data_IF_217075845683
#
_entry.id   IF_217075845683
#
_cell.length_a   1.000
_cell.length_b   1.000
_cell.length_c   1.000
_cell.angle_alpha   90.00
_cell.angle_beta   90.00
_cell.angle_gamma   90.00
#
_symmetry.space_group_name_H-M   'P 1'
#
loop_
_entity.id
_entity.type
_entity.pdbx_description
1 polymer ?
#
# COMPACT_ATOMS: atom_id res chain seq x y z
N UNK A 1 1.79 2.49 6.15
CA UNK A 1 1.81 1.22 6.35
C UNK A 1 2.39 0.26 5.44
N UNK A 2 3.47 -0.52 6.02
CA UNK A 2 4.24 -1.30 5.08
C UNK A 2 5.05 -1.78 6.00
N UNK A 3 5.42 -2.01 7.05
CA UNK A 3 6.11 -2.96 8.42
C UNK A 3 5.62 -4.11 8.63
N UNK A 4 6.70 -5.04 7.76
CA UNK A 4 6.50 -6.54 7.85
C UNK A 4 5.76 -7.23 8.91
N UNK A 5 6.35 -6.93 10.47
CA UNK A 5 5.95 -7.50 11.30
C UNK A 5 5.07 -7.35 11.50
N UNK A 6 4.15 -5.73 11.46
CA UNK A 6 3.06 -5.52 11.59
C UNK A 6 1.78 -6.02 10.78
N UNK A 7 2.30 -6.79 9.93
CA UNK A 7 1.38 -7.37 9.01
C UNK A 7 1.59 -9.20 8.92
N UNK A 8 2.52 -9.57 9.45
CA UNK A 8 2.38 -10.56 10.21
C UNK A 8 1.98 -10.80 11.32
N UNK A 9 1.73 -9.81 12.30
CA UNK A 9 0.84 -9.84 13.13
C UNK A 9 -0.25 -9.68 13.35
N UNK A 10 -0.50 -8.65 11.96
CA UNK A 10 -2.21 -9.00 11.74
C UNK A 10 -2.47 -10.33 10.94
N UNK A 11 -1.74 -11.15 10.33
CA UNK A 11 -2.00 -12.00 9.69
C UNK A 11 -1.85 -13.17 10.92
N UNK A 12 -1.75 -13.13 11.86
CA UNK A 12 -1.46 -14.09 12.90
C UNK A 12 -2.75 -14.24 13.80
N UNK A 13 -2.60 -13.21 14.45
CA UNK A 13 -3.73 -12.81 15.33
C UNK A 13 -5.33 -12.14 14.47
N UNK A 14 -5.48 -11.78 13.42
CA UNK A 14 -6.53 -11.68 13.14
C UNK A 14 -6.49 -11.80 11.69
N UNK A 15 -5.33 -12.97 10.91
CA UNK A 15 -5.32 -13.20 10.00
C UNK A 15 -7.06 -13.85 9.45
N UNK A 16 -7.55 -14.47 10.27
CA UNK A 16 -8.76 -14.95 10.06
C UNK A 16 -10.07 -13.91 9.23
N UNK A 17 -9.79 -13.20 9.80
CA UNK A 17 -10.40 -11.70 9.36
C UNK A 17 -10.10 -11.16 8.29
N UNK A 18 -8.61 -11.59 7.68
CA UNK A 18 -7.92 -10.79 6.50
C UNK A 18 -7.74 -9.34 7.00
N UNK A 19 -7.01 -9.03 8.21
CA UNK A 19 -6.67 -7.69 8.11
C UNK A 19 -5.36 -7.59 8.16
N UNK A 20 -4.00 -8.23 7.97
CA UNK A 20 -3.64 -8.17 6.99
C UNK A 20 -3.67 -8.03 5.58
N UNK A 21 -4.15 -8.17 4.70
CA UNK A 21 -4.48 -7.70 3.75
C UNK A 21 -5.23 -6.44 3.32
N UNK A 22 -6.05 -6.27 4.32
CA UNK A 22 -6.58 -4.56 4.40
C UNK A 22 -5.29 -3.87 5.46
N UNK A 23 -4.48 -4.18 6.13
CA UNK A 23 -3.03 -3.56 6.30
C UNK A 23 -2.41 -2.72 4.55
N UNK A 24 -2.14 -4.18 3.74
CA UNK A 24 -1.18 -4.25 3.06
C UNK A 24 -2.33 -3.34 1.87
N UNK A 25 -3.30 -2.45 1.52
CA UNK A 25 -4.06 -2.16 0.77
C UNK A 25 -5.08 -2.87 -0.21
N UNK A 26 -5.05 -4.29 0.00
CA UNK A 26 -6.10 -5.40 -0.66
C UNK A 26 -7.19 -4.79 -0.49
N UNK A 27 -7.78 -4.26 0.06
CA UNK A 27 -9.64 -4.10 0.63
C UNK A 27 -9.92 -5.29 0.11
N UNK A 28 -10.56 -5.40 -1.47
CA UNK A 28 -11.17 -6.17 -2.14
C UNK A 28 -11.10 -8.20 -1.30
N UNK A 29 -9.79 -8.49 -1.51
CA UNK A 29 -9.68 -9.88 -1.25
C UNK A 29 -9.60 -10.12 0.39
N UNK A 30 -9.36 -8.84 1.25
CA UNK A 30 -9.17 -8.64 2.64
C UNK A 30 -11.05 -9.16 2.81
N UNK A 31 -11.76 -8.20 2.12
CA UNK A 31 -13.08 -8.43 2.59
C UNK A 31 -13.83 -10.03 1.97
N UNK A 32 -13.24 -10.12 0.74
CA UNK A 32 -13.46 -11.24 0.53
C UNK A 32 -13.41 -12.77 1.33
N UNK A 33 -11.72 -12.80 2.06
CA UNK A 33 -11.97 -13.55 2.60
C UNK A 33 -12.55 -13.43 4.23
N UNK A 34 -12.69 -12.56 4.92
CA UNK A 34 -13.60 -12.26 5.67
C UNK A 34 -14.75 -12.77 5.16
N UNK A 35 -15.71 -12.05 4.53
CA UNK A 35 -16.71 -12.77 3.90
C UNK A 35 -17.16 -14.36 3.88
N UNK A 36 -15.49 -15.11 2.92
CA UNK A 36 -16.07 -16.37 3.11
C UNK A 36 -15.88 -17.23 4.44
N UNK A 37 -14.77 -16.43 5.62
CA UNK A 37 -15.12 -17.19 6.71
C UNK A 37 -16.12 -16.95 7.53
N UNK A 38 -17.47 -15.80 7.57
CA UNK A 38 -18.56 -15.86 7.92
C UNK A 38 -19.11 -16.82 7.41
N UNK A 39 -19.87 -16.77 6.23
CA UNK A 39 -20.36 -17.71 4.61
C UNK A 39 -19.84 -19.08 5.65
N UNK A 40 -19.25 -19.45 5.32
CA UNK A 40 -17.97 -20.99 5.64
C UNK A 40 -18.84 -21.69 7.07
N UNK A 41 -18.90 -20.49 7.93
CA UNK A 41 -18.90 -20.50 9.67
C UNK A 41 -20.75 -20.94 9.87
N UNK A 42 -21.70 -20.10 8.80
CA UNK A 42 -22.41 -19.93 8.86
C UNK A 42 -23.05 -20.97 8.93
N UNK A 43 -22.74 -21.78 6.98
CA UNK A 43 -23.58 -22.85 6.02
C UNK A 43 -22.90 -24.56 7.01
N UNK A 44 -22.09 -24.02 8.23
CA UNK A 44 -21.28 -25.24 8.63
C UNK A 44 -22.91 -26.37 9.46
N UNK A 45 -23.96 -26.08 9.52
CA UNK A 45 -24.73 -26.91 10.17
C UNK A 45 -25.60 -27.52 9.18
N UNK A 46 -25.51 -27.14 7.75
CA UNK A 46 -25.49 -28.12 6.54
C UNK A 46 -24.63 -28.96 5.64
N UNK A 47 -23.58 -29.20 6.49
CA UNK A 47 -22.50 -29.65 6.36
C UNK A 47 -21.69 -29.18 5.31
N UNK A 48 -22.03 -28.11 4.45
CA UNK A 48 -21.42 -26.99 3.44
C UNK A 48 -20.48 -26.43 3.55
N UNK A 49 -20.74 -25.90 4.99
CA UNK A 49 -19.63 -24.88 5.29
C UNK A 49 -18.61 -25.09 5.31
N UNK A 50 -17.86 -26.58 5.65
CA UNK A 50 -16.67 -27.08 5.81
C UNK A 50 -15.64 -26.56 4.65
N UNK A 51 -16.88 -26.85 3.36
CA UNK A 51 -16.23 -26.51 2.12
C UNK A 51 -15.29 -25.22 1.98
N UNK A 52 -16.45 -24.30 2.52
CA UNK A 52 -15.54 -22.86 2.14
C UNK A 52 -14.42 -22.71 3.66
N UNK A 53 -14.69 -23.11 4.51
CA UNK A 53 -13.79 -23.24 5.56
C UNK A 53 -12.43 -23.42 5.45
N UNK A 54 -12.59 -24.51 4.64
CA UNK A 54 -10.91 -25.01 3.78
C UNK A 54 -10.42 -24.33 2.76
N UNK A 55 -11.23 -23.85 1.77
CA UNK A 55 -11.08 -23.05 1.30
C UNK A 55 -10.44 -21.92 1.97
N UNK A 56 -11.18 -21.10 2.50
CA UNK A 56 -10.60 -20.09 3.11
C UNK A 56 -8.90 -20.68 4.09
N UNK A 57 -8.90 -21.76 4.63
CA UNK A 57 -7.97 -22.02 5.73
C UNK A 57 -6.62 -22.30 4.50
N UNK A 58 -6.70 -22.71 3.34
CA UNK A 58 -5.80 -22.99 2.13
C UNK A 58 -5.15 -21.51 2.31
N UNK A 59 -6.28 -20.81 2.10
CA UNK A 59 -5.75 -19.09 1.55
C UNK A 59 -5.24 -18.60 2.60
N UNK A 60 -5.44 -19.16 3.70
CA UNK A 60 -4.73 -17.95 5.20
C UNK A 60 -3.69 -18.46 5.25
N UNK A 61 -3.11 -20.10 4.63
CA UNK A 61 -1.69 -20.34 4.88
C UNK A 61 -1.20 -20.18 3.68
N UNK A 62 -1.66 -19.85 2.34
CA UNK A 62 -0.91 -19.35 1.30
C UNK A 62 -0.64 -17.89 1.71
N UNK A 63 -1.23 -17.26 2.15
CA UNK A 63 -0.73 -15.90 3.37
C UNK A 63 0.47 -15.76 3.56
N UNK A 64 0.89 -16.93 4.15
CA UNK A 64 2.13 -16.76 4.48
C UNK A 64 3.57 -15.70 3.63
N UNK A 65 3.37 -16.52 2.73
CA UNK A 65 4.01 -16.45 1.03
C UNK A 65 3.58 -14.86 0.58
N UNK A 66 2.19 -14.72 0.32
CA UNK A 66 1.73 -13.68 -0.13
C UNK A 66 1.84 -12.34 0.60
N UNK A 67 2.01 -12.03 1.99
CA UNK A 67 1.87 -10.73 2.87
C UNK A 67 3.38 -10.68 2.58
N UNK A 68 4.37 -11.23 2.66
CA UNK A 68 6.05 -10.94 2.68
C UNK A 68 6.00 -10.20 0.93
N UNK A 69 5.45 -10.74 -0.09
CA UNK A 69 5.48 -10.02 -1.36
C UNK A 69 4.70 -9.28 -1.52
N UNK A 70 3.34 -8.95 -1.22
CA UNK A 70 2.80 -7.51 -1.06
C UNK A 70 3.77 -6.53 -0.57
N UNK A 71 3.80 -6.73 1.18
CA UNK A 71 5.26 -5.69 1.96
C UNK A 71 6.27 -5.29 0.73
N UNK A 72 7.00 -6.08 0.09
CA UNK A 72 8.10 -5.73 -0.74
C UNK A 72 7.36 -5.21 -1.62
N UNK A 73 6.35 -5.21 -2.76
CA UNK A 73 5.94 -4.44 -4.12
C UNK A 73 5.60 -2.97 -3.13
N UNK A 74 5.02 -2.99 -2.09
CA UNK A 74 4.39 -2.07 -2.00
C UNK A 74 5.80 -1.03 -1.49
N UNK A 75 6.51 -1.59 -0.65
CA UNK A 75 7.95 -0.62 -0.70
C UNK A 75 8.37 -0.23 -1.80
N UNK A 76 9.14 -1.06 -3.00
CA UNK A 76 9.71 -0.63 -4.52
C UNK A 76 8.22 0.12 -4.81
N UNK A 77 7.08 0.31 -4.58
CA UNK A 77 5.88 1.48 -5.31
C UNK A 77 6.30 2.19 -4.48
N UNK A 78 6.51 2.44 -3.20
CA UNK A 78 6.98 4.08 -2.46
C UNK A 78 7.47 4.41 -2.72
N UNK A 79 9.42 3.40 -3.27
CA UNK A 79 10.59 3.92 -3.19
C UNK A 79 10.41 4.86 -5.12
N UNK A 80 9.75 4.05 -6.38
CA UNK A 80 9.49 4.70 -7.10
C UNK A 80 9.05 6.15 -7.09
N UNK A 81 7.42 6.35 -6.55
CA UNK A 81 6.88 7.10 -6.19
C UNK A 81 7.60 8.44 -5.50
N UNK A 82 8.56 8.32 -4.93
CA UNK A 82 9.36 9.25 -4.39
C UNK A 82 10.33 9.50 -5.15
N UNK A 83 11.31 8.42 -5.79
CA UNK A 83 12.09 8.73 -6.96
C UNK A 83 11.83 9.57 -7.94
N UNK A 84 10.59 9.78 -8.52
CA UNK A 84 9.66 10.16 -9.34
C UNK A 84 9.10 11.72 -8.99
N UNK A 85 8.96 11.84 -7.86
CA UNK A 85 8.90 13.22 -6.78
C UNK A 85 10.07 14.20 -6.92
N UNK A 86 11.19 13.75 -7.02
CA UNK A 86 12.10 13.72 -6.61
C UNK A 86 13.00 14.35 -8.26
N UNK A 87 12.58 13.90 -9.21
CA UNK A 87 12.76 13.96 -10.58
C UNK A 87 11.92 15.21 -11.06
N UNK A 88 10.42 15.24 -10.24
CA UNK A 88 9.66 16.15 -11.19
C UNK A 88 10.28 17.70 -9.89
N UNK A 89 10.38 17.43 -8.94
CA UNK A 89 10.74 18.74 -7.97
C UNK A 89 12.55 19.04 -8.66
N UNK A 90 12.81 18.08 -9.46
CA UNK A 90 14.66 18.91 -9.73
C UNK A 90 14.40 19.25 -11.33
N UNK A 91 13.39 19.18 -12.06
CA UNK A 91 13.07 19.77 -13.17
C UNK A 91 12.20 21.31 -12.69
N UNK A 92 11.24 21.17 -12.08
CA UNK A 92 10.52 22.40 -11.68
C UNK A 92 11.61 23.65 -11.15
N UNK A 93 12.80 22.79 -10.29
CA UNK A 93 13.58 23.94 -9.69
C UNK A 93 14.83 24.13 -11.19
N UNK A 94 14.60 23.73 -11.98
CA UNK A 94 15.77 23.87 -12.64
C UNK A 94 14.98 24.92 -14.04
N UNK A 95 13.95 24.87 -14.55
CA UNK A 95 12.77 25.77 -14.92
C UNK A 95 12.72 26.92 -13.92
N UNK A 96 12.65 27.40 -12.94
CA UNK A 96 12.81 28.28 -12.13
C UNK A 96 14.29 29.08 -12.33
N UNK A 97 15.04 28.34 -12.14
CA UNK A 97 16.41 28.69 -12.61
C UNK A 97 16.73 29.24 -13.86
N UNK A 98 16.21 28.77 -15.15
CA UNK A 98 15.88 29.39 -16.57
C UNK A 98 15.43 30.53 -16.65
N UNK A 99 14.13 30.91 -15.82
CA UNK A 99 13.47 31.84 -15.55
C UNK A 99 13.88 32.86 -15.16
N UNK A 100 14.93 32.94 -13.74
CA UNK A 100 15.49 33.77 -13.15
C UNK A 100 16.70 34.39 -13.84
N UNK A 101 17.39 33.15 -14.73
CA UNK A 101 18.66 33.93 -16.07
C UNK A 101 18.13 34.33 -16.91
N UNK A 102 17.14 34.24 -17.42
CA UNK A 102 16.45 35.14 -18.72
C UNK A 102 15.86 36.56 -18.14
N UNK A 103 15.80 36.75 -17.25
CA UNK A 103 15.24 37.90 -16.27
C UNK A 103 13.83 37.76 -16.29
N UNK A 104 13.09 36.57 -16.73
CA UNK A 104 11.50 37.08 -16.23
C UNK A 104 11.21 36.92 -15.14
N UNK A 105 11.89 36.57 -13.96
CA UNK A 105 11.30 36.55 -12.44
C UNK A 105 12.61 37.13 -11.86
N UNK A 106 12.27 38.15 -10.54
CA UNK A 106 13.10 38.76 -9.78
C UNK A 106 13.91 37.55 -9.01
N UNK A 107 15.14 37.76 -8.10
CA UNK A 107 15.42 36.82 -7.12
C UNK A 107 14.44 36.50 -6.34
N UNK A 108 13.80 37.44 -5.44
CA UNK A 108 13.07 37.51 -4.69
C UNK A 108 11.58 36.62 -4.50
N UNK A 109 11.24 36.49 -5.81
CA UNK A 109 10.42 35.64 -6.83
C UNK A 109 10.87 34.43 -6.62
N UNK A 110 11.99 33.72 -7.28
CA UNK A 110 12.79 32.80 -7.59
C UNK A 110 13.36 32.11 -6.28
N UNK A 111 13.36 32.87 -4.90
CA UNK A 111 13.36 32.48 -3.70
C UNK A 111 12.13 31.49 -2.95
N UNK A 112 10.87 32.73 -3.48
CA UNK A 112 9.65 32.51 -2.56
C UNK A 112 9.19 31.18 -3.07
N UNK A 113 9.33 31.15 -4.73
CA UNK A 113 8.53 29.72 -5.61
C UNK A 113 9.96 28.53 -5.14
N UNK A 114 10.76 28.87 -5.03
CA UNK A 114 11.60 27.34 -4.66
C UNK A 114 11.05 26.80 -2.91
N UNK A 115 11.29 28.00 -2.30
CA UNK A 115 10.51 27.47 -0.85
C UNK A 115 9.39 26.55 -0.41
N UNK A 116 8.45 27.13 -1.71
CA UNK A 116 6.92 26.83 -1.35
C UNK A 116 7.31 25.19 -2.65
N UNK A 117 8.26 24.94 -3.63
CA UNK A 117 8.85 23.72 -4.27
C UNK A 117 9.17 22.66 -3.07
N UNK A 118 9.79 22.98 -2.32
CA UNK A 118 10.58 22.05 -1.40
C UNK A 118 9.46 21.42 0.30
N UNK A 119 8.07 22.55 0.02
CA UNK A 119 7.38 22.85 1.30
C UNK A 119 6.64 21.12 1.06
#
# INVERSE_FOLDING_TARGET
>A
MNNIYIAYALWFFLGWLGAHRLYLGKFISGFAMMALFFTGSALTFILVGYLFLAIWGIWWIVDVFLTGSYVDKNIIKQNLKDELRNKDIANDLRTLYELYESGKISKAEFEARKEILFR
#
